data_IF_939619428072
#
_entry.id   IF_939619428072
#
_cell.length_a   1.000
_cell.length_b   1.000
_cell.length_c   1.000
_cell.angle_alpha   90.00
_cell.angle_beta   90.00
_cell.angle_gamma   90.00
#
_symmetry.space_group_name_H-M   'P 1'
#
loop_
_entity.id
_entity.type
_entity.pdbx_description
1 polymer ?
#
# COMPACT_ATOMS: atom_id res chain seq x y z
N UNK A 1 41.68 48.19 -17.03
CA UNK A 1 41.92 47.84 -15.78
C UNK A 1 40.38 47.16 -15.40
N UNK A 2 40.25 46.18 -14.60
CA UNK A 2 38.92 45.70 -13.87
C UNK A 2 37.95 45.36 -14.64
N UNK A 3 37.20 43.93 -15.24
CA UNK A 3 36.67 43.42 -13.85
C UNK A 3 35.32 43.25 -13.44
N UNK A 4 34.21 42.54 -13.71
CA UNK A 4 33.80 40.92 -13.29
C UNK A 4 32.84 40.56 -14.18
N UNK A 5 32.57 39.47 -14.80
CA UNK A 5 31.97 38.96 -15.27
C UNK A 5 30.57 38.46 -14.19
N UNK A 6 29.87 38.59 -13.61
CA UNK A 6 28.85 38.35 -13.01
C UNK A 6 28.10 37.09 -13.45
N UNK A 7 29.02 35.70 -12.91
CA UNK A 7 28.60 34.50 -12.98
C UNK A 7 26.86 34.18 -12.80
N UNK A 8 25.67 34.39 -13.44
CA UNK A 8 24.62 34.02 -13.10
C UNK A 8 24.55 32.09 -12.83
N UNK A 9 25.09 31.59 -12.33
CA UNK A 9 25.04 30.07 -12.18
C UNK A 9 23.99 29.75 -11.15
N UNK A 10 22.74 29.72 -11.15
CA UNK A 10 21.42 29.49 -11.03
C UNK A 10 21.67 27.89 -11.19
N UNK A 11 22.27 27.44 -9.47
CA UNK A 11 22.61 25.85 -9.55
C UNK A 11 20.61 25.40 -9.44
N UNK A 12 20.74 24.60 -10.68
CA UNK A 12 19.39 23.95 -10.80
C UNK A 12 19.63 22.63 -9.60
N UNK A 13 19.42 22.32 -8.31
CA UNK A 13 19.48 21.42 -7.23
C UNK A 13 17.58 21.08 -7.62
N UNK A 14 17.21 20.51 -9.15
CA UNK A 14 15.86 19.64 -9.12
C UNK A 14 16.60 18.21 -8.32
N UNK A 15 15.86 18.68 -6.85
CA UNK A 15 16.01 17.56 -5.92
C UNK A 15 15.82 16.40 -6.73
N UNK A 16 16.63 14.96 -6.62
CA UNK A 16 16.59 14.04 -7.13
C UNK A 16 15.90 13.39 -5.99
N UNK A 17 14.71 13.35 -5.99
CA UNK A 17 13.81 13.16 -5.44
C UNK A 17 13.32 11.11 -5.76
N UNK A 18 14.06 10.77 -5.56
CA UNK A 18 13.95 9.33 -5.47
C UNK A 18 13.88 8.65 -4.15
N UNK A 19 13.40 9.20 -2.85
CA UNK A 19 12.47 9.10 -1.73
C UNK A 19 11.21 8.69 -2.04
N UNK A 20 11.03 8.09 -2.99
CA UNK A 20 9.53 7.73 -3.46
C UNK A 20 9.55 6.76 -1.99
N UNK A 21 8.74 6.63 -0.91
CA UNK A 21 8.71 5.85 0.20
C UNK A 21 8.83 4.16 -0.18
N UNK A 22 9.61 3.24 0.12
CA UNK A 22 9.05 1.96 0.51
C UNK A 22 7.36 1.96 0.23
N UNK A 23 6.38 1.99 -0.59
CA UNK A 23 5.37 1.67 -0.72
C UNK A 23 5.11 -0.03 -1.32
N UNK A 24 5.70 -0.89 -0.12
CA UNK A 24 6.35 -1.98 -0.30
C UNK A 24 7.22 -2.74 -1.47
N UNK A 25 7.54 -3.70 -0.96
CA UNK A 25 8.42 -4.52 -1.48
C UNK A 25 7.84 -4.46 -3.11
N UNK A 26 8.49 -4.37 -4.24
CA UNK A 26 7.50 -4.88 -5.26
C UNK A 26 7.21 -6.42 -5.37
N UNK A 27 7.97 -7.00 -4.74
CA UNK A 27 8.15 -8.56 -4.29
C UNK A 27 6.43 -8.65 -3.79
N UNK A 28 6.31 -7.98 -2.36
CA UNK A 28 5.29 -8.02 -1.70
C UNK A 28 3.73 -8.05 -2.05
N UNK A 29 3.75 -6.60 -3.08
CA UNK A 29 2.30 -6.52 -4.07
C UNK A 29 1.79 -7.24 -4.86
N UNK A 30 3.16 -8.01 -5.33
CA UNK A 30 3.12 -9.45 -6.28
C UNK A 30 2.55 -10.44 -5.60
N UNK A 31 2.88 -10.93 -4.57
CA UNK A 31 2.70 -11.87 -3.69
C UNK A 31 1.11 -12.15 -2.74
N UNK A 32 0.56 -10.87 -2.89
CA UNK A 32 -0.64 -10.15 -1.87
C UNK A 32 -1.43 -9.99 -3.35
N UNK A 33 -1.22 -9.73 -4.49
CA UNK A 33 -2.35 -9.89 -5.70
C UNK A 33 -2.31 -11.19 -6.24
N UNK A 34 -1.26 -12.36 -6.02
CA UNK A 34 -1.32 -13.74 -6.25
C UNK A 34 -2.10 -13.90 -5.43
N UNK A 35 -1.86 -13.84 -4.45
CA UNK A 35 -2.87 -14.56 -2.73
C UNK A 35 -4.15 -14.05 -2.81
N UNK A 36 -4.32 -12.65 -3.12
CA UNK A 36 -5.61 -12.42 -3.18
C UNK A 36 -6.39 -13.13 -4.17
N UNK A 37 -5.61 -13.29 -5.45
CA UNK A 37 -6.90 -13.94 -7.12
C UNK A 37 -6.69 -15.19 -6.58
N UNK A 38 -6.20 -15.83 -5.35
CA UNK A 38 -6.53 -17.03 -5.29
C UNK A 38 -7.49 -17.64 -4.17
N UNK A 39 -8.02 -16.27 -3.31
CA UNK A 39 -8.98 -16.30 -2.42
C UNK A 39 -10.58 -16.65 -2.74
N UNK A 40 -11.52 -17.00 -2.37
CA UNK A 40 -12.43 -17.25 -2.24
C UNK A 40 -13.59 -17.02 -0.90
N UNK A 41 -14.60 -17.18 -0.73
CA UNK A 41 -15.21 -17.20 0.57
C UNK A 41 -14.77 -18.48 1.30
N UNK A 42 -14.20 -19.73 0.66
CA UNK A 42 -14.05 -20.36 1.69
C UNK A 42 -12.51 -20.66 2.41
N UNK A 43 -11.72 -19.68 1.99
CA UNK A 43 -10.72 -19.50 2.02
C UNK A 43 -10.28 -19.55 4.07
N UNK A 44 -9.27 -19.74 4.30
CA UNK A 44 -8.80 -20.35 5.88
C UNK A 44 -8.85 -18.74 6.24
N UNK A 45 -8.74 -18.57 7.61
CA UNK A 45 -7.94 -17.16 8.70
C UNK A 45 -6.36 -17.64 8.44
N UNK A 46 -5.66 -18.24 7.80
CA UNK A 46 -4.24 -18.60 7.76
C UNK A 46 -4.34 -17.51 6.12
N UNK A 47 -4.60 -18.02 5.47
CA UNK A 47 -5.10 -16.93 4.12
C UNK A 47 -5.22 -15.60 4.08
N UNK A 48 -5.63 -15.26 4.74
CA UNK A 48 -6.05 -13.68 5.47
C UNK A 48 -5.40 -13.60 5.98
N UNK A 49 -4.48 -14.13 7.27
CA UNK A 49 -3.38 -13.22 7.67
C UNK A 49 -2.47 -13.46 7.04
N UNK A 50 -1.86 -14.43 6.13
CA UNK A 50 -1.12 -14.00 5.00
C UNK A 50 -1.00 -13.13 4.00
N UNK A 51 -2.57 -13.07 3.59
CA UNK A 51 -2.57 -11.64 2.70
C UNK A 51 -2.23 -10.13 3.66
N UNK A 52 -2.87 -10.06 4.71
CA UNK A 52 -2.94 -9.11 5.88
C UNK A 52 -1.34 -8.76 5.80
N UNK A 53 -0.48 -9.57 6.19
CA UNK A 53 0.97 -9.22 6.54
C UNK A 53 1.72 -8.69 5.30
N UNK A 54 1.54 -9.39 3.71
CA UNK A 54 1.96 -8.72 2.59
C UNK A 54 1.83 -7.33 2.53
N UNK A 55 0.28 -6.97 2.58
CA UNK A 55 -0.14 -5.68 2.54
C UNK A 55 0.38 -4.45 3.51
N UNK A 56 0.43 -4.96 5.13
CA UNK A 56 0.60 -4.44 5.99
C UNK A 56 2.28 -3.76 6.04
N UNK A 57 2.67 -3.17 4.80
CA UNK A 57 4.13 -2.84 5.01
C UNK A 57 4.21 -2.37 5.99
N UNK A 58 4.15 -0.62 6.42
CA UNK A 58 4.54 -0.01 7.66
C UNK A 58 4.43 -0.63 8.87
N UNK A 59 3.94 -2.12 8.82
CA UNK A 59 3.81 -2.88 10.42
C UNK A 59 3.19 -2.15 11.35
N UNK A 60 2.18 -1.48 10.84
CA UNK A 60 0.89 -0.68 11.97
C UNK A 60 0.20 -1.48 12.58
N UNK A 61 -0.32 -2.60 12.33
CA UNK A 61 -1.31 -3.53 11.74
C UNK A 61 -2.64 -3.43 11.30
N UNK A 62 -2.01 -2.38 10.97
CA UNK A 62 -3.52 -2.15 9.63
C UNK A 62 -3.23 -2.12 8.22
N UNK A 63 -4.34 -2.17 7.52
CA UNK A 63 -3.95 -1.64 6.20
C UNK A 63 -4.57 -0.78 5.50
N UNK A 64 -3.65 0.47 5.16
CA UNK A 64 -3.90 1.53 4.79
C UNK A 64 -4.63 2.06 3.27
N UNK A 65 -4.81 2.94 2.87
CA UNK A 65 -5.18 3.45 1.69
C UNK A 65 -4.43 2.87 0.61
N UNK A 66 -2.84 3.40 1.00
CA UNK A 66 -1.30 3.28 0.31
C UNK A 66 -1.42 1.50 -0.39
N UNK A 67 -1.88 0.62 0.77
CA UNK A 67 -1.42 -0.54 1.23
C UNK A 67 -2.42 -1.19 0.44
N UNK A 68 -3.65 -0.97 0.63
CA UNK A 68 -4.92 -1.62 0.14
C UNK A 68 -4.57 -1.40 -1.76
N UNK A 69 -5.02 -3.06 -2.15
CA UNK A 69 -4.94 -3.51 -3.70
C UNK A 69 -6.22 -4.19 -4.26
N UNK A 70 -6.12 -4.21 -5.31
CA UNK A 70 -7.25 -5.08 -6.21
C UNK A 70 -8.75 -4.72 -4.92
N UNK A 71 -9.25 -5.95 -4.86
CA UNK A 71 -10.51 -6.06 -4.55
C UNK A 71 -10.78 -5.45 -3.36
N UNK A 72 -9.68 -5.30 -2.18
CA UNK A 72 -9.70 -4.29 -0.96
C UNK A 72 -10.14 -3.45 -0.86
N UNK A 73 -8.72 -2.65 -1.95
CA UNK A 73 -8.83 -1.48 -2.16
C UNK A 73 -10.40 -0.74 -2.61
N UNK A 74 -11.45 -1.78 -3.60
CA UNK A 74 -12.16 -1.75 -4.14
C UNK A 74 -13.61 -1.64 -2.94
N UNK A 75 -13.26 -2.08 -1.91
CA UNK A 75 -14.56 -2.34 -1.03
C UNK A 75 -13.65 -1.67 0.28
N UNK A 76 -12.64 -0.69 0.23
CA UNK A 76 -12.33 -0.32 1.49
C UNK A 76 -13.14 0.33 2.45
N UNK A 77 -14.10 1.07 1.90
CA UNK A 77 -15.23 2.06 2.68
C UNK A 77 -16.31 0.60 3.30
N UNK A 78 -16.48 -0.34 2.28
CA UNK A 78 -17.23 -1.71 2.94
C UNK A 78 -16.64 -2.62 4.38
N UNK A 79 -15.38 -2.55 3.94
CA UNK A 79 -14.39 -3.55 5.16
C UNK A 79 -14.09 -2.76 6.16
N UNK A 80 -14.23 -1.15 6.10
CA UNK A 80 -13.67 -0.57 7.23
C UNK A 80 -14.87 0.23 7.76
N UNK A 81 -15.43 -1.03 8.64
CA UNK A 81 -16.60 -0.88 9.31
C UNK A 81 -16.76 0.24 10.97
N UNK A 82 -15.71 0.76 11.23
CA UNK A 82 -15.29 1.27 12.38
C UNK A 82 -15.40 2.92 11.90
N UNK A 83 -14.80 3.08 10.65
CA UNK A 83 -14.53 4.41 9.63
C UNK A 83 -13.41 4.68 10.32
N UNK A 84 -12.20 4.00 10.66
CA UNK A 84 -11.10 4.60 11.08
C UNK A 84 -9.92 4.56 9.91
N UNK A 85 -10.59 4.55 8.65
CA UNK A 85 -9.63 5.09 7.92
C UNK A 85 -8.39 4.00 7.57
N UNK A 86 -8.44 2.38 7.87
CA UNK A 86 -7.78 1.93 8.04
C UNK A 86 -8.48 0.32 8.07
N UNK A 87 -7.88 -0.90 7.73
CA UNK A 87 -8.40 -2.04 7.72
C UNK A 87 -7.53 -3.24 8.55
N UNK A 88 -8.10 -3.33 9.88
CA UNK A 88 -7.62 -4.35 10.90
C UNK A 88 -7.63 -5.90 10.27
N UNK A 89 -7.29 -6.97 10.70
CA UNK A 89 -7.51 -8.05 10.61
C UNK A 89 -8.57 -8.63 10.74
N UNK A 90 -9.29 -8.45 11.58
CA UNK A 90 -11.40 -8.46 12.00
C UNK A 90 -11.80 -8.42 10.24
N UNK A 91 -11.58 -6.93 10.57
CA UNK A 91 -11.94 -6.08 8.91
C UNK A 91 -11.53 -6.84 7.38
N UNK A 92 -10.67 -7.44 7.37
CA UNK A 92 -10.22 -8.34 6.33
C UNK A 92 -10.60 -9.58 5.95
N UNK A 93 -11.00 -9.70 7.31
CA UNK A 93 -12.02 -11.43 6.83
C UNK A 93 -13.37 -10.89 6.28
N UNK A 94 -13.44 -9.99 6.06
CA UNK A 94 -15.57 -9.84 6.04
C UNK A 94 -14.80 -9.81 4.35
N UNK A 95 -14.00 -9.40 3.18
CA UNK A 95 -13.72 -9.69 2.41
C UNK A 95 -14.02 -10.86 1.88
N UNK A 96 -13.99 -12.01 2.52
CA UNK A 96 -14.20 -12.88 2.35
C UNK A 96 -16.18 -13.30 1.75
N UNK A 97 -16.33 -12.84 2.60
CA UNK A 97 -18.14 -12.21 1.94
C UNK A 97 -18.49 -11.50 0.91
N UNK A 98 -17.34 -10.68 0.20
CA UNK A 98 -17.43 -10.01 -0.86
C UNK A 98 -16.84 -10.87 -2.16
N UNK A 99 -15.79 -12.11 -2.44
CA UNK A 99 -15.42 -12.54 -3.01
C UNK A 99 -16.75 -14.21 -3.35
N UNK A 100 -17.68 -13.70 -4.08
CA UNK A 100 -18.72 -14.57 -4.70
C UNK A 100 -18.57 -15.35 -5.98
#
# INVERSE_FOLDING_TARGET
MKKILLSLVLMMTLLNCNSIKNIGSPTNIKQAATLLSSLNSNSTEKEISSLFNLLDINKDATIGNTEAIGAIEENFNVLDTDNNFSINLTELKGLLALLE
#
